data_IF_145024969294
#
_entry.id   IF_145024969294
#
_cell.length_a   1.000
_cell.length_b   1.000
_cell.length_c   1.000
_cell.angle_alpha   90.00
_cell.angle_beta   90.00
_cell.angle_gamma   90.00
#
_symmetry.space_group_name_H-M   'P 1'
#
loop_
_entity.id
_entity.type
_entity.pdbx_description
1 polymer ?
#
# COMPACT_ATOMS: atom_id res chain seq x y z
N UNK A 1 -21.13 -16.74 -6.94
CA UNK A 1 -20.31 -15.70 -7.64
C UNK A 1 -19.98 -14.65 -6.04
N UNK A 2 -21.00 -14.74 -5.24
CA UNK A 2 -20.36 -14.10 -4.13
C UNK A 2 -19.04 -13.89 -3.63
N UNK A 3 -19.21 -15.69 -3.53
CA UNK A 3 -17.71 -15.94 -2.71
C UNK A 3 -16.51 -15.76 -4.08
N UNK A 4 -16.40 -15.28 -5.02
CA UNK A 4 -15.51 -15.22 -6.10
C UNK A 4 -14.86 -13.46 -5.87
N UNK A 5 -16.35 -12.57 -5.14
CA UNK A 5 -15.99 -11.20 -5.24
C UNK A 5 -15.12 -10.99 -3.68
N UNK A 6 -15.48 -12.24 -3.07
CA UNK A 6 -14.70 -12.10 -1.41
C UNK A 6 -13.62 -12.42 -1.82
N UNK A 7 -13.18 -13.81 -3.06
CA UNK A 7 -11.86 -14.09 -2.49
C UNK A 7 -11.01 -13.06 -3.53
N UNK A 8 -11.84 -12.05 -4.57
CA UNK A 8 -10.93 -11.30 -5.34
C UNK A 8 -10.37 -10.13 -4.03
N UNK A 9 -10.86 -9.59 -3.60
CA UNK A 9 -11.31 -8.49 -2.53
C UNK A 9 -9.83 -9.27 -1.54
N UNK A 10 -9.95 -10.43 -1.22
CA UNK A 10 -8.65 -10.94 -0.08
C UNK A 10 -7.61 -10.78 -0.53
N UNK A 11 -7.39 -11.56 -2.03
CA UNK A 11 -6.03 -11.70 -3.05
C UNK A 11 -5.59 -10.49 -3.10
N UNK A 12 -6.25 -9.58 -2.91
CA UNK A 12 -6.03 -7.80 -3.11
C UNK A 12 -5.42 -7.08 -2.38
N UNK A 13 -5.80 -7.38 -0.95
CA UNK A 13 -5.26 -7.16 0.35
C UNK A 13 -4.36 -8.40 0.84
N UNK A 14 -3.63 -9.19 0.38
CA UNK A 14 -3.04 -10.41 0.25
C UNK A 14 -1.86 -9.55 -0.45
N UNK A 15 -1.89 -8.98 -2.04
CA UNK A 15 -1.00 -8.82 -2.37
C UNK A 15 -1.05 -7.34 -1.93
N UNK A 16 -1.67 -6.29 -1.61
CA UNK A 16 -1.41 -5.08 -1.04
C UNK A 16 -0.55 -5.35 0.01
N UNK A 17 -0.66 -6.14 1.30
CA UNK A 17 0.44 -6.44 2.38
C UNK A 17 1.41 -6.76 2.17
N UNK A 18 1.77 -7.76 0.82
CA UNK A 18 3.07 -8.80 0.30
C UNK A 18 3.60 -7.22 -0.36
N UNK A 19 2.97 -6.46 -0.65
CA UNK A 19 3.87 -5.36 -1.41
C UNK A 19 4.45 -4.41 -0.80
N UNK A 20 3.47 -4.36 0.77
CA UNK A 20 4.14 -3.31 1.05
C UNK A 20 5.10 -3.89 2.41
N UNK A 21 5.03 -5.00 2.95
CA UNK A 21 5.86 -5.62 3.61
C UNK A 21 6.83 -5.91 2.82
N UNK A 22 7.26 -6.19 1.09
CA UNK A 22 8.11 -6.53 0.49
C UNK A 22 9.08 -5.04 0.15
N UNK A 23 7.97 -3.49 0.08
CA UNK A 23 8.97 -2.58 0.20
C UNK A 23 9.47 -2.14 1.33
N UNK A 24 9.14 -2.14 2.45
CA UNK A 24 9.63 -1.98 3.66
C UNK A 24 10.66 -2.87 3.69
N UNK A 25 10.95 -4.01 3.59
CA UNK A 25 12.29 -4.86 3.48
C UNK A 25 13.09 -4.60 2.86
N UNK A 26 12.66 -3.78 1.56
CA UNK A 26 13.41 -3.27 0.27
C UNK A 26 13.80 -2.43 1.17
N UNK A 27 13.40 -1.09 1.85
CA UNK A 27 13.80 -0.04 2.25
C UNK A 27 15.15 -0.37 3.21
N UNK A 28 14.78 -0.96 4.28
CA UNK A 28 15.57 -1.44 4.95
C UNK A 28 17.01 -2.15 4.59
N UNK A 29 16.61 -2.99 3.62
CA UNK A 29 18.18 -3.59 2.87
C UNK A 29 18.53 -2.46 1.92
N UNK A 30 17.46 -1.26 1.58
CA UNK A 30 18.39 -0.27 0.84
C UNK A 30 19.48 0.70 1.27
N UNK A 31 18.79 0.83 2.78
CA UNK A 31 19.63 1.54 3.66
C UNK A 31 20.61 0.80 4.48
N UNK A 32 20.68 -0.21 4.92
CA UNK A 32 21.75 -1.41 5.34
C UNK A 32 22.87 -1.15 4.00
N UNK A 33 22.70 -1.45 3.20
CA UNK A 33 23.40 -1.57 1.63
C UNK A 33 24.40 -0.53 1.30
N UNK A 34 23.19 0.71 1.73
CA UNK A 34 23.99 2.13 1.81
C UNK A 34 25.05 2.61 3.03
N UNK A 35 24.43 2.66 4.21
CA UNK A 35 25.26 2.46 5.07
C UNK A 35 26.92 1.65 4.96
N UNK A 36 26.24 0.57 4.38
CA UNK A 36 27.54 -0.82 4.41
C UNK A 36 28.34 -0.48 3.08
N UNK A 37 27.64 0.46 1.78
CA UNK A 37 28.64 0.90 0.60
C UNK A 37 29.39 2.02 1.46
N UNK A 38 28.83 2.90 1.99
CA UNK A 38 29.71 3.82 3.03
C UNK A 38 30.55 3.10 4.05
N UNK A 39 30.63 2.21 4.65
CA UNK A 39 31.48 1.62 5.41
C UNK A 39 33.06 0.80 4.81
N UNK A 40 32.23 0.06 3.37
CA UNK A 40 32.93 -1.03 2.96
C UNK A 40 33.47 -0.45 1.14
N UNK A 41 33.46 0.64 0.69
CA UNK A 41 33.55 1.07 -0.94
C UNK A 41 34.60 2.43 -0.93
N UNK A 42 35.29 1.48 -0.93
CA UNK A 42 36.43 2.11 -2.17
C UNK A 42 37.03 3.90 -1.72
N UNK A 43 38.09 3.94 -1.85
CA UNK A 43 39.01 5.22 -1.17
C UNK A 43 38.57 6.20 -0.15
N UNK A 44 39.53 6.17 1.00
CA UNK A 44 39.25 6.99 2.31
C UNK A 44 39.25 8.67 1.70
N UNK A 45 39.84 8.96 0.48
CA UNK A 45 39.68 10.29 0.26
C UNK A 45 37.95 10.57 -0.24
N UNK A 46 37.35 9.68 -0.63
CA UNK A 46 35.91 9.96 -1.33
C UNK A 46 34.84 10.09 -0.04
N UNK A 47 35.33 8.79 1.32
CA UNK A 47 34.79 9.27 2.25
C UNK A 47 34.54 10.16 3.10
N UNK A 48 35.90 11.50 2.68
CA UNK A 48 35.92 12.28 3.65
C UNK A 48 35.21 13.63 2.36
N UNK A 49 34.70 12.78 1.12
CA UNK A 49 33.87 14.05 0.54
C UNK A 49 32.39 14.06 1.34
N UNK A 50 32.40 15.38 1.44
CA UNK A 50 31.15 16.03 2.34
C UNK A 50 29.84 15.63 1.43
N UNK A 51 29.78 15.63 -0.03
CA UNK A 51 28.57 15.54 -0.82
C UNK A 51 28.06 14.30 -0.75
N UNK A 52 29.06 13.51 -0.54
CA UNK A 52 28.59 11.75 -0.61
C UNK A 52 28.11 11.40 0.51
N UNK A 53 28.83 12.20 1.70
CA UNK A 53 28.01 11.78 3.17
C UNK A 53 26.55 12.87 2.75
N UNK A 54 26.81 13.96 2.46
CA UNK A 54 24.91 14.45 2.49
C UNK A 54 24.28 14.09 1.59
N UNK A 55 24.77 12.89 0.24
CA UNK A 55 23.75 12.38 -0.49
C UNK A 55 23.24 10.73 0.23
N UNK A 56 23.91 10.64 1.31
CA UNK A 56 23.47 9.33 1.57
C UNK A 56 22.69 9.46 2.64
N UNK A 57 22.65 10.66 3.49
CA UNK A 57 21.62 11.42 4.65
C UNK A 57 20.31 11.83 4.00
N UNK A 58 20.31 12.43 2.48
CA UNK A 58 19.33 12.88 1.53
C UNK A 58 18.77 11.33 1.95
N UNK A 59 18.83 10.39 1.45
CA UNK A 59 18.32 9.31 1.17
C UNK A 59 18.18 8.18 2.21
N UNK A 60 18.44 8.42 2.87
CA UNK A 60 17.68 8.35 4.67
C UNK A 60 16.87 8.67 5.04
N UNK A 61 16.72 10.44 4.71
CA UNK A 61 15.40 11.29 4.59
C UNK A 61 14.44 10.78 4.16
N UNK A 62 14.79 10.29 2.53
CA UNK A 62 13.92 9.93 1.56
C UNK A 62 12.95 8.49 1.94
N UNK A 63 14.30 8.19 2.81
CA UNK A 63 13.70 6.75 2.78
C UNK A 63 12.63 6.27 4.73
N UNK A 64 12.89 7.39 5.51
CA UNK A 64 11.93 7.95 6.46
C UNK A 64 10.46 8.50 6.05
N UNK A 65 10.90 8.92 4.66
CA UNK A 65 8.84 9.94 4.47
C UNK A 65 8.27 8.83 3.69
N UNK A 66 9.54 8.37 3.08
CA UNK A 66 8.67 6.84 2.33
C UNK A 66 7.85 6.13 3.63
N UNK A 67 8.16 5.96 4.22
CA UNK A 67 8.00 5.06 5.41
C UNK A 67 6.97 5.59 5.90
N UNK A 68 6.92 6.52 6.18
CA UNK A 68 5.61 7.15 6.98
C UNK A 68 4.59 7.49 5.78
N UNK A 69 4.63 7.39 4.74
CA UNK A 69 3.84 7.39 3.79
C UNK A 69 3.50 6.24 3.40
N UNK A 70 3.58 5.55 3.31
CA UNK A 70 3.35 4.02 3.25
C UNK A 70 2.92 3.05 4.38
N UNK A 71 3.36 4.04 5.73
CA UNK A 71 1.82 3.81 7.23
C UNK A 71 0.80 4.40 6.94
N UNK A 72 1.18 5.66 6.55
CA UNK A 72 -0.44 6.00 6.18
C UNK A 72 -1.22 5.82 5.05
N UNK A 73 -0.70 4.95 4.34
CA UNK A 73 -0.95 4.41 2.71
C UNK A 73 -1.73 2.88 3.28
N UNK A 74 -1.16 2.13 4.25
CA UNK A 74 -1.94 0.90 5.11
C UNK A 74 -3.03 1.52 5.51
N UNK A 75 -3.27 2.29 6.51
CA UNK A 75 -3.75 2.34 7.33
C UNK A 75 -5.68 2.92 6.95
N UNK A 76 -4.90 3.72 5.73
CA UNK A 76 -6.15 3.84 4.56
C UNK A 76 -6.89 2.71 3.83
N UNK A 77 -5.95 1.60 3.79
CA UNK A 77 -6.35 0.80 2.90
C UNK A 77 -6.91 -0.20 4.21
N UNK A 78 -6.53 -0.33 5.42
CA UNK A 78 -7.34 -1.04 6.40
C UNK A 78 -8.64 -0.36 6.57
N UNK A 79 -8.78 1.40 6.78
CA UNK A 79 -10.55 1.80 7.09
C UNK A 79 -11.17 1.11 5.88
N UNK A 80 -10.64 0.98 4.39
CA UNK A 80 -11.66 0.29 3.37
C UNK A 80 -11.64 -1.02 3.24
N UNK A 81 -11.10 -1.46 3.98
CA UNK A 81 -11.61 -3.41 4.68
C UNK A 81 -12.52 -3.54 5.78
N UNK A 82 -12.48 -2.69 6.90
CA UNK A 82 -13.14 -2.59 7.92
C UNK A 82 -14.45 -1.87 7.08
N UNK A 83 -14.56 -0.73 6.33
CA UNK A 83 -15.87 -0.66 6.03
C UNK A 83 -16.53 -1.09 5.34
N UNK A 84 -15.71 -2.13 4.45
CA UNK A 84 -16.53 -3.44 3.34
C UNK A 84 -17.28 -4.47 4.93
N UNK A 85 -16.30 -4.62 5.56
CA UNK A 85 -16.43 -5.64 6.61
C UNK A 85 -17.56 -5.35 7.60
N UNK A 86 -18.03 -4.07 7.83
CA UNK A 86 -19.09 -3.35 8.69
C UNK A 86 -20.68 -3.52 7.72
N UNK A 87 -20.19 -3.59 6.25
CA UNK A 87 -21.25 -3.43 5.45
C UNK A 87 -22.01 -4.82 5.29
N UNK A 88 -20.81 -6.05 5.30
CA UNK A 88 -21.57 -7.37 5.12
C UNK A 88 -21.73 -7.77 6.46
N UNK A 89 -21.30 -7.51 7.18
CA UNK A 89 -22.60 -7.46 9.04
C UNK A 89 -23.38 -6.75 9.07
N UNK A 90 -23.98 -5.75 8.57
CA UNK A 90 -25.09 -5.36 8.14
C UNK A 90 -26.07 -6.28 7.24
N UNK A 91 -25.26 -6.53 6.00
CA UNK A 91 -26.40 -7.13 4.94
C UNK A 91 -26.99 -8.20 5.59
N UNK A 92 -25.79 -8.76 6.50
CA UNK A 92 -25.90 -10.41 7.10
C UNK A 92 -27.33 -10.69 7.90
N UNK A 93 -27.10 -9.13 9.02
CA UNK A 93 -28.25 -9.22 9.86
C UNK A 93 -29.37 -8.52 9.40
N UNK A 94 -29.83 -7.96 8.12
CA UNK A 94 -30.86 -7.81 7.60
C UNK A 94 -31.54 -8.72 6.90
N UNK A 95 -30.53 -9.66 5.77
CA UNK A 95 -30.97 -11.10 5.86
C UNK A 95 -31.25 -11.89 6.72
N UNK A 96 -30.83 -12.30 8.07
CA UNK A 96 -30.73 -12.83 8.98
C UNK A 96 -32.39 -12.70 9.48
N UNK A 97 -32.58 -11.34 10.13
CA UNK A 97 -33.70 -11.31 10.04
C UNK A 97 -35.20 -11.31 9.89
N UNK A 98 -35.24 -11.31 8.03
CA UNK A 98 -36.26 -11.42 7.41
C UNK A 98 -36.07 -12.83 7.17
N UNK A 99 -35.25 -13.43 7.48
CA UNK A 99 -35.36 -14.78 7.07
C UNK A 99 -35.83 -15.84 8.74
N UNK A 100 -35.81 -14.88 9.75
CA UNK A 100 -36.40 -15.33 11.18
C UNK A 100 -37.64 -15.46 11.23
N UNK A 101 -38.71 -14.63 10.46
CA UNK A 101 -40.21 -14.45 10.36
C UNK A 101 -40.37 -16.14 9.91
N UNK A 102 -41.73 -16.09 9.80
CA UNK A 102 -41.99 -18.12 8.93
C UNK A 102 -41.89 -18.17 7.67
N UNK A 103 -41.71 -19.41 7.53
CA UNK A 103 -41.33 -20.07 6.02
C UNK A 103 -42.33 -19.03 5.35
N UNK A 104 -41.78 -17.95 4.04
CA UNK A 104 -42.45 -17.47 2.79
C UNK A 104 -41.41 -17.67 2.00
N UNK A 105 -41.34 -18.53 0.36
CA UNK A 105 -40.68 -18.70 -0.17
C UNK A 105 -40.19 -17.12 -1.17
N UNK A 106 -41.64 -16.62 -1.12
CA UNK A 106 -41.00 -15.34 -1.85
C UNK A 106 -40.32 -14.90 -1.11
N UNK A 107 -40.65 -14.72 0.06
CA UNK A 107 -39.84 -13.48 1.00
C UNK A 107 -38.42 -13.57 1.62
N UNK A 108 -37.91 -15.51 1.68
CA UNK A 108 -36.74 -15.39 1.35
C UNK A 108 -36.29 -15.68 0.39
N UNK A 109 -36.66 -15.82 -0.90
CA UNK A 109 -36.07 -15.21 -2.21
C UNK A 109 -36.05 -14.03 -2.60
N UNK A 110 -36.41 -13.48 -1.80
CA UNK A 110 -35.81 -11.38 -2.15
C UNK A 110 -35.25 -11.17 -1.30
N UNK A 111 -34.96 -11.76 0.16
CA UNK A 111 -34.22 -11.44 1.27
C UNK A 111 -33.04 -11.60 0.85
N UNK A 112 -32.83 -13.09 0.10
CA UNK A 112 -31.12 -13.86 -0.78
C UNK A 112 -31.14 -12.64 -1.83
N UNK A 113 -32.09 -12.50 -2.65
CA UNK A 113 -31.52 -11.39 -3.40
C UNK A 113 -30.94 -10.41 -3.93
N UNK A 114 -31.60 -9.55 -1.94
CA UNK A 114 -31.27 -7.76 -1.98
C UNK A 114 -29.79 -8.55 -1.04
N UNK A 115 -29.53 -9.37 -0.30
CA UNK A 115 -27.91 -9.58 0.29
C UNK A 115 -27.35 -9.62 -0.35
N UNK A 116 -27.57 -10.56 -1.82
CA UNK A 116 -26.43 -10.66 -2.83
C UNK A 116 -26.29 -9.00 -3.96
N UNK A 117 -26.92 -8.55 -3.84
CA UNK A 117 -26.83 -7.57 -4.77
C UNK A 117 -26.10 -6.64 -3.72
N UNK A 118 -26.84 -6.17 -2.51
CA UNK A 118 -26.05 -5.42 -1.47
C UNK A 118 -24.33 -5.66 -1.00
N UNK A 119 -24.20 -7.00 -1.08
CA UNK A 119 -23.43 -8.37 -0.87
C UNK A 119 -22.08 -7.64 -2.23
N UNK A 120 -22.38 -7.80 -3.20
CA UNK A 120 -21.99 -7.28 -4.56
C UNK A 120 -21.35 -5.89 -4.79
N UNK A 121 -22.18 -5.19 -4.67
CA UNK A 121 -22.44 -3.93 -4.77
C UNK A 121 -20.97 -3.21 -3.85
N UNK A 122 -21.24 -3.48 -2.51
CA UNK A 122 -19.92 -3.36 -1.52
C UNK A 122 -18.80 -3.86 -1.96
N UNK A 123 -19.02 -4.87 -2.12
CA UNK A 123 -17.34 -5.48 -2.52
C UNK A 123 -17.10 -5.11 -3.86
N UNK A 124 -17.79 -4.73 -4.66
CA UNK A 124 -17.09 -3.99 -6.16
C UNK A 124 -16.51 -2.46 -5.50
N UNK A 125 -17.51 -1.38 -4.77
CA UNK A 125 -16.72 -0.21 -4.36
C UNK A 125 -15.68 -0.41 -3.64
N UNK A 126 -15.08 -1.58 -2.62
CA UNK A 126 -14.15 -2.12 -1.92
C UNK A 126 -13.23 -2.19 -2.71
N UNK A 127 -13.59 -3.17 -3.32
CA UNK A 127 -12.42 -3.54 -4.88
C UNK A 127 -11.81 -1.91 -5.37
N UNK A 128 -12.77 -1.67 -6.03
CA UNK A 128 -12.24 -0.46 -6.70
C UNK A 128 -11.07 1.11 -6.10
N UNK A 129 -11.40 0.78 -4.66
CA UNK A 129 -11.23 1.68 -3.51
C UNK A 129 -9.84 0.83 -2.88
N UNK A 130 -9.62 -0.34 -2.75
CA UNK A 130 -8.36 -0.84 -2.27
C UNK A 130 -7.05 -0.78 -3.57
N UNK A 131 -7.83 -0.92 -4.50
CA UNK A 131 -6.97 -0.69 -5.98
C UNK A 131 -6.11 0.30 -6.17
N UNK A 132 -6.90 1.36 -5.68
CA UNK A 132 -6.71 2.66 -6.04
C UNK A 132 -5.78 3.46 -4.72
N UNK A 133 -6.02 2.65 -3.59
CA UNK A 133 -5.15 2.83 -2.83
C UNK A 133 -4.02 2.39 -2.36
N UNK A 134 -4.03 0.85 -2.95
CA UNK A 134 -2.49 0.35 -3.57
C UNK A 134 -1.45 1.04 -4.57
N UNK A 135 -2.63 1.33 -5.62
CA UNK A 135 -1.51 2.39 -6.26
C UNK A 135 -1.31 3.56 -6.06
N UNK A 136 -1.65 4.09 -5.26
CA UNK A 136 -1.41 5.20 -4.81
C UNK A 136 0.10 5.15 -3.41
N UNK A 137 -0.35 4.34 -2.41
CA UNK A 137 0.38 3.52 -1.29
C UNK A 137 2.11 3.14 -2.82
N UNK A 138 1.93 2.82 -3.58
CA UNK A 138 3.17 2.66 -4.26
C UNK A 138 3.83 4.01 -5.01
N UNK A 139 2.72 4.29 -5.38
CA UNK A 139 2.97 5.68 -6.01
C UNK A 139 3.78 7.32 -4.64
N UNK A 140 3.04 6.30 -3.44
CA UNK A 140 3.69 7.61 -2.34
C UNK A 140 4.84 7.24 -1.76
N UNK A 141 5.35 5.59 -1.80
CA UNK A 141 6.27 4.80 -1.33
C UNK A 141 7.80 5.07 -1.95
N UNK A 142 7.39 5.52 -3.25
CA UNK A 142 8.85 5.98 -4.43
C UNK A 142 9.08 7.21 -4.29
N UNK A 143 7.93 8.06 -4.40
CA UNK A 143 7.97 9.51 -4.79
C UNK A 143 9.19 9.97 -4.46
N UNK A 144 9.89 9.71 -2.77
CA UNK A 144 10.70 10.30 -1.81
C UNK A 144 12.24 9.94 -2.44
N UNK A 145 12.13 8.75 -2.98
CA UNK A 145 13.43 8.02 -3.38
C UNK A 145 13.71 8.58 -4.74
N UNK A 146 12.69 8.76 -5.78
CA UNK A 146 12.84 9.40 -7.24
C UNK A 146 12.97 10.37 -7.10
N UNK A 147 12.54 11.94 -6.23
CA UNK A 147 12.95 12.77 -6.01
C UNK A 147 14.12 13.10 -5.22
N UNK A 148 15.08 12.02 -4.53
CA UNK A 148 16.06 12.55 -3.82
C UNK A 148 17.07 11.78 -4.70
N UNK A 149 17.39 10.71 -5.84
CA UNK A 149 17.72 10.24 -6.53
C UNK A 149 18.28 11.29 -8.56
N UNK A 150 16.91 11.82 -8.35
CA UNK A 150 16.94 12.62 -9.49
C UNK A 150 17.89 13.78 -8.91
N UNK A 151 17.66 14.51 -7.85
CA UNK A 151 18.48 15.71 -7.12
C UNK A 151 19.75 15.25 -7.42
N UNK A 152 20.41 14.20 -6.85
CA UNK A 152 21.67 13.53 -6.87
C UNK A 152 22.34 13.51 -7.99
N UNK A 153 21.19 12.87 -8.91
CA UNK A 153 21.84 12.73 -10.36
C UNK A 153 22.28 14.30 -11.01
N UNK A 154 21.44 14.93 -10.97
CA UNK A 154 21.55 16.66 -11.21
C UNK A 154 23.02 17.12 -10.87
N UNK A 155 22.86 17.19 -9.49
CA UNK A 155 24.15 17.49 -8.67
C UNK A 155 25.81 16.44 -9.06
N UNK A 156 25.68 15.25 -9.49
CA UNK A 156 26.66 14.80 -10.29
C UNK A 156 26.60 15.20 -11.67
N UNK A 157 25.49 15.05 -12.26
CA UNK A 157 25.99 15.13 -13.95
C UNK A 157 26.70 17.51 -13.88
N UNK A 158 26.24 17.99 -12.98
CA UNK A 158 26.70 19.67 -12.39
C UNK A 158 28.36 19.61 -12.76
N UNK A 159 28.89 18.72 -11.26
CA UNK A 159 29.57 18.37 -11.00
C UNK A 159 30.97 17.73 -12.15
N UNK A 160 29.84 16.94 -13.10
CA UNK A 160 31.15 16.25 -13.73
C UNK A 160 31.33 16.98 -15.66
N UNK A 161 29.93 18.26 -15.67
CA UNK A 161 30.47 18.81 -16.51
C UNK A 161 31.52 20.42 -16.28
N UNK A 162 31.73 20.88 -15.25
CA UNK A 162 32.89 21.84 -14.42
C UNK A 162 34.35 21.15 -14.50
N UNK A 163 34.46 20.39 -15.03
CA UNK A 163 35.74 19.51 -14.95
C UNK A 163 37.15 19.55 -16.67
#
# INVERSE_FOLDING_TARGET
MAARGAEVAAELTATAMVLGETLWAAQQTIGLRAVRLAAAGFDPARLQDPEFTTMVWEKLDAALEAQRALATGLLALSDVWMEWLAQQVTATAQAGLEMAAPPDPIRYGGAASDYVETSLSAAEIACGRMALEASRLGGRGLAPYHRATNENAKRLLSAAGEG
#
